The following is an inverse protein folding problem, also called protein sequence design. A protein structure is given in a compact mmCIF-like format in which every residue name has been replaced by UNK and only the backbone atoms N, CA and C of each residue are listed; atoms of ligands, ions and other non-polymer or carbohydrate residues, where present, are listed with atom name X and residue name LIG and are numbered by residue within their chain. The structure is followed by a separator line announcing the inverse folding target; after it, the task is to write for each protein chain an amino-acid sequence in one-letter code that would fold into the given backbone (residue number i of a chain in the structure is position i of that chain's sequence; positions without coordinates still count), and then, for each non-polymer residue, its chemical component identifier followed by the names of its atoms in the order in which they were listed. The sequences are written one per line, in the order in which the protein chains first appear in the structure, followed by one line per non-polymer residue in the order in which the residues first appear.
data_IF_288678215536
#
_entry.id   IF_288678215536
#
_cell.length_a   1.000
_cell.length_b   1.000
_cell.length_c   1.000
_cell.angle_alpha   90.00
_cell.angle_beta   90.00
_cell.angle_gamma   90.00
#
_symmetry.space_group_name_H-M   'P 1'
#
loop_
_entity.id
_entity.type
_entity.pdbx_description
1 polymer ?
#
# COMPACT_ATOMS: atom_id res chain seq x y z
N UNK A 1 -18.31 -0.56 33.45
CA UNK A 1 -18.06 -0.05 32.24
C UNK A 1 -16.56 0.76 32.18
N UNK A 2 -16.10 0.62 30.86
CA UNK A 2 -14.48 1.82 30.85
C UNK A 2 -14.97 1.50 29.19
N UNK A 3 -15.07 3.22 28.57
CA UNK A 3 -15.01 3.29 27.55
C UNK A 3 -13.54 3.59 26.99
N UNK A 4 -13.19 3.08 25.89
CA UNK A 4 -11.55 3.44 25.23
C UNK A 4 -12.16 4.61 24.30
N UNK A 5 -11.65 5.51 24.24
CA UNK A 5 -11.45 6.94 23.05
C UNK A 5 -10.36 7.56 22.61
N UNK A 6 -10.48 8.23 21.42
CA UNK A 6 -8.87 8.55 21.11
C UNK A 6 -9.44 10.04 20.44
N UNK A 7 -8.46 10.97 20.17
CA UNK A 7 -9.21 12.18 19.75
C UNK A 7 -9.35 12.35 18.13
N UNK A 8 -9.40 11.35 17.25
CA UNK A 8 -9.49 10.97 16.20
C UNK A 8 -9.45 9.99 15.94
N UNK A 9 -10.45 9.16 14.72
CA UNK A 9 -10.40 8.23 13.88
C UNK A 9 -10.84 7.14 15.33
N UNK A 10 -10.88 5.84 15.02
CA UNK A 10 -11.14 4.59 15.52
C UNK A 10 -9.64 4.59 16.22
N UNK A 11 -9.74 4.03 18.15
CA UNK A 11 -8.95 4.17 19.35
C UNK A 11 -8.10 2.42 18.42
N UNK A 12 -6.92 2.48 18.77
CA UNK A 12 -5.87 1.18 18.88
C UNK A 12 -5.17 0.96 16.97
N UNK A 13 -5.96 1.79 15.93
CA UNK A 13 -5.87 1.73 14.97
C UNK A 13 -4.66 2.73 14.63
N UNK A 14 -3.16 3.16 14.40
CA UNK A 14 -2.10 3.83 14.63
C UNK A 14 -2.61 4.95 15.70
N UNK A 15 -2.82 4.06 16.72
CA UNK A 15 -3.45 4.95 18.09
C UNK A 15 -3.15 4.43 19.19
N UNK A 16 -3.27 4.78 19.81
CA UNK A 16 -2.94 3.91 21.60
C UNK A 16 -3.92 3.31 21.84
N UNK A 17 -3.95 1.89 22.26
CA UNK A 17 -4.98 0.99 23.16
C UNK A 17 -4.77 -0.55 22.65
N UNK A 18 -4.26 -0.72 21.76
CA UNK A 18 -4.24 -2.26 21.20
C UNK A 18 -3.79 -3.35 22.57
N UNK A 19 -2.59 -2.47 22.94
CA UNK A 19 -2.11 -3.78 24.23
C UNK A 19 -3.00 -3.22 25.48
N UNK A 20 -3.89 -2.18 25.81
CA UNK A 20 -5.19 -2.73 26.96
C UNK A 20 -6.20 -3.41 26.49
N UNK A 21 -6.65 -3.47 25.04
CA UNK A 21 -7.60 -4.36 24.25
C UNK A 21 -7.29 -5.63 24.70
N UNK A 22 -5.76 -5.82 24.03
CA UNK A 22 -5.38 -7.82 24.22
C UNK A 22 -5.36 -7.65 25.63
N UNK A 23 -5.14 -7.09 26.68
CA UNK A 23 -5.19 -7.00 27.95
C UNK A 23 -6.49 -7.76 29.12
N UNK A 24 -7.47 -6.82 28.26
CA UNK A 24 -8.82 -7.06 28.50
C UNK A 24 -9.23 -7.98 28.09
N UNK A 25 -8.59 -8.55 27.18
CA UNK A 25 -9.03 -10.00 26.27
C UNK A 25 -8.76 -11.44 26.89
N UNK A 26 -7.49 -11.00 27.66
CA UNK A 26 -6.74 -12.03 28.33
C UNK A 26 -7.17 -12.34 29.46
N UNK A 27 -7.78 -11.39 30.17
CA UNK A 27 -8.42 -11.22 31.16
C UNK A 27 -10.17 -11.68 31.18
N UNK A 28 -10.41 -12.09 29.91
CA UNK A 28 -12.08 -12.66 29.91
C UNK A 28 -12.67 -11.94 29.98
N UNK A 29 -12.96 -10.79 29.31
CA UNK A 29 -13.33 -9.45 29.83
C UNK A 29 -14.11 -9.10 28.35
N UNK A 30 -15.23 -9.00 28.31
CA UNK A 30 -15.89 -8.75 27.09
C UNK A 30 -15.83 -7.17 26.66
N UNK A 31 -14.67 -7.28 25.06
CA UNK A 31 -14.62 -6.14 24.55
C UNK A 31 -15.71 -5.85 23.53
N UNK A 32 -16.26 -4.62 23.81
CA UNK A 32 -17.68 -4.07 22.35
C UNK A 32 -17.16 -3.27 21.59
N UNK A 33 -16.44 -3.40 20.20
CA UNK A 33 -16.88 -2.57 19.40
C UNK A 33 -17.85 -1.64 18.75
N UNK A 34 -17.43 -0.13 18.92
CA UNK A 34 -18.16 0.36 18.47
C UNK A 34 -18.17 1.21 16.74
N UNK A 35 -18.47 1.23 15.55
CA UNK A 35 -18.13 1.78 14.80
C UNK A 35 -17.98 3.05 14.82
N UNK A 36 -16.91 3.57 13.95
CA UNK A 36 -16.71 5.20 14.04
C UNK A 36 -15.82 5.20 12.74
N UNK A 37 -15.40 6.93 12.71
CA UNK A 37 -14.74 7.01 11.64
C UNK A 37 -13.32 6.49 11.61
N UNK A 38 -12.79 6.35 10.44
CA UNK A 38 -11.50 6.07 10.03
C UNK A 38 -11.08 6.68 8.93
N UNK A 39 -9.67 7.53 8.90
CA UNK A 39 -9.96 8.29 7.77
C UNK A 39 -8.84 7.00 6.87
N UNK A 40 -8.10 6.08 6.85
CA UNK A 40 -8.22 4.92 5.61
C UNK A 40 -9.13 4.81 4.82
N UNK A 41 -10.01 4.73 5.39
CA UNK A 41 -10.95 3.71 4.84
C UNK A 41 -11.93 5.14 4.16
N UNK A 42 -12.63 6.06 4.76
CA UNK A 42 -12.78 7.69 4.29
C UNK A 42 -12.21 8.06 2.88
N UNK A 43 -10.87 7.82 3.01
CA UNK A 43 -9.87 8.29 1.69
C UNK A 43 -9.67 7.41 0.65
N UNK A 44 -10.47 6.12 0.68
CA UNK A 44 -10.15 5.01 -0.29
C UNK A 44 -11.71 5.23 -0.57
N UNK A 45 -12.45 5.02 -0.14
CA UNK A 45 -13.99 5.62 -0.36
C UNK A 45 -13.99 6.40 -1.73
N UNK A 46 -13.34 7.55 -1.33
CA UNK A 46 -13.44 8.82 -1.91
C UNK A 46 -12.25 8.90 -3.18
N UNK A 47 -11.58 8.24 -3.41
CA UNK A 47 -10.11 8.19 -4.20
C UNK A 47 -10.40 7.46 -5.68
N UNK A 48 -11.53 7.05 -5.75
CA UNK A 48 -11.60 6.52 -6.86
C UNK A 48 -11.20 5.47 -7.63
N UNK A 49 -10.91 4.64 -6.41
CA UNK A 49 -9.61 3.60 -6.78
C UNK A 49 -10.64 2.17 -6.60
N UNK A 50 -10.46 1.77 -8.35
CA UNK A 50 -11.24 0.33 -8.20
C UNK A 50 -10.63 -0.97 -8.16
N UNK A 51 -9.45 -0.83 -7.51
CA UNK A 51 -8.68 -2.69 -7.37
C UNK A 51 -9.34 -2.99 -5.78
N UNK A 52 -10.18 -3.85 -5.49
CA UNK A 52 -10.45 -4.41 -4.54
C UNK A 52 -9.94 -4.76 -3.31
N UNK A 53 -8.67 -4.54 -3.42
CA UNK A 53 -7.83 -5.12 -2.03
C UNK A 53 -7.11 -4.15 -1.59
N UNK A 54 -6.56 -3.50 -0.50
CA UNK A 54 -5.55 -2.58 -0.01
C UNK A 54 -4.87 -2.96 0.97
N UNK A 55 -3.63 -2.32 1.51
CA UNK A 55 -2.73 -2.72 2.32
C UNK A 55 -3.03 -1.57 3.27
N UNK A 56 -3.19 -1.57 4.70
CA UNK A 56 -3.12 -0.61 5.15
C UNK A 56 -1.60 -0.32 6.14
N UNK A 57 -0.97 0.39 5.94
CA UNK A 57 0.45 0.34 6.79
C UNK A 57 0.14 0.85 7.85
N UNK A 58 -0.46 2.40 7.66
CA UNK A 58 -0.11 3.11 9.01
C UNK A 58 0.72 4.45 8.48
N UNK A 59 1.73 4.51 9.64
CA UNK A 59 2.65 5.75 9.28
C UNK A 59 4.26 4.99 9.24
N UNK A 60 4.81 5.58 8.04
CA UNK A 60 6.12 5.16 7.84
C UNK A 60 7.28 5.85 8.90
N UNK A 61 8.12 5.18 9.10
CA UNK A 61 9.23 4.94 9.89
C UNK A 61 9.82 6.60 9.29
N UNK A 62 10.24 7.03 11.02
CA UNK A 62 10.70 8.70 10.56
C UNK A 62 12.00 8.68 9.50
N UNK A 63 12.71 7.77 10.30
CA UNK A 63 13.99 7.94 9.75
C UNK A 63 14.41 7.04 7.67
N UNK A 64 15.35 7.90 6.94
CA UNK A 64 14.52 7.68 5.64
C UNK A 64 15.21 6.34 5.14
N UNK A 65 16.18 6.07 5.76
CA UNK A 65 17.12 4.54 5.49
C UNK A 65 15.74 3.44 6.08
N UNK A 66 15.14 3.43 7.17
CA UNK A 66 14.26 2.48 7.33
C UNK A 66 12.62 2.60 6.58
N UNK A 67 12.74 3.63 6.30
CA UNK A 67 11.08 4.15 5.56
C UNK A 67 11.60 3.49 4.00
N UNK A 68 12.41 4.08 3.61
CA UNK A 68 13.28 2.98 2.22
C UNK A 68 13.37 1.84 2.50
N UNK A 69 13.84 1.13 3.48
CA UNK A 69 13.56 -0.36 3.89
C UNK A 69 12.05 -0.77 3.63
N UNK A 70 11.56 -0.38 4.45
CA UNK A 70 9.87 -0.66 4.29
C UNK A 70 9.25 -0.51 2.99
N UNK A 71 9.57 -0.07 2.35
CA UNK A 71 8.63 0.90 0.99
C UNK A 71 9.68 -0.14 -0.03
N UNK A 72 10.73 -1.01 0.28
CA UNK A 72 11.18 -1.96 -0.91
C UNK A 72 10.55 -3.52 -0.42
N UNK A 73 10.38 -3.20 0.50
CA UNK A 73 9.48 -5.05 0.79
C UNK A 73 7.92 -4.77 0.07
N UNK A 74 7.57 -3.47 0.08
CA UNK A 74 5.80 -3.69 -0.51
C UNK A 74 5.95 -3.34 -1.78
N UNK A 75 7.31 -2.57 -2.32
CA UNK A 75 7.26 -2.59 -3.99
C UNK A 75 6.19 -3.63 -4.36
N UNK A 76 6.62 -4.82 -4.33
CA UNK A 76 6.21 -5.55 -5.31
C UNK A 76 4.87 -6.13 -4.82
N UNK A 77 4.18 -5.37 -3.80
CA UNK A 77 2.67 -5.58 -3.36
C UNK A 77 1.71 -5.13 -5.12
N UNK A 78 0.68 -6.05 -5.32
CA UNK A 78 -0.17 -5.89 -6.25
C UNK A 78 -1.45 -4.71 -5.41
N UNK A 79 -1.42 -4.76 -4.37
CA UNK A 79 -2.54 -4.26 -3.74
C UNK A 79 -2.95 -2.51 -3.72
N UNK A 80 -3.38 -1.84 -3.29
CA UNK A 80 -3.60 -0.33 -3.18
C UNK A 80 -2.58 -0.22 -1.67
N UNK A 81 -1.63 0.69 -1.36
CA UNK A 81 -1.14 0.71 -0.50
C UNK A 81 -1.65 2.21 0.03
N UNK A 82 -1.90 2.31 1.73
CA UNK A 82 -2.28 3.14 2.23
C UNK A 82 -1.56 3.64 3.86
N UNK A 83 -1.33 4.71 3.35
CA UNK A 83 -0.02 5.21 4.21
C UNK A 83 -1.08 6.23 5.15
N UNK A 84 -0.59 7.27 6.53
CA UNK A 84 -1.00 8.12 7.17
C UNK A 84 0.02 8.59 6.90
N UNK A 85 0.49 10.40 7.27
CA UNK A 85 1.20 10.83 7.03
C UNK A 85 1.31 12.45 7.83
N UNK A 86 2.16 13.08 8.49
CA UNK A 86 2.47 14.19 8.80
C UNK A 86 2.72 15.70 8.16
N UNK A 87 2.44 16.60 8.34
CA UNK A 87 2.86 17.87 7.27
C UNK A 87 4.10 18.01 7.13
N UNK A 88 5.33 17.95 8.21
CA UNK A 88 6.21 17.86 8.19
C UNK A 88 7.19 17.41 7.72
N UNK A 89 6.57 16.07 7.27
CA UNK A 89 7.49 14.75 6.22
C UNK A 89 6.90 14.87 5.14
N UNK A 90 6.07 14.97 4.99
CA UNK A 90 4.93 14.78 3.88
C UNK A 90 5.91 15.03 2.41
N UNK A 91 6.58 15.74 2.37
CA UNK A 91 7.76 15.97 1.01
C UNK A 91 8.75 15.38 0.69
N UNK A 92 9.39 14.75 2.12
CA UNK A 92 10.29 13.61 2.40
C UNK A 92 9.97 12.53 1.81
N UNK A 93 8.81 11.83 2.65
CA UNK A 93 8.20 10.89 1.97
C UNK A 93 7.53 10.68 1.30
N UNK A 94 7.13 12.03 0.66
CA UNK A 94 6.59 11.82 -1.16
C UNK A 94 8.00 11.26 -2.09
N UNK A 95 9.09 11.96 -1.84
CA UNK A 95 10.17 11.38 -2.09
C UNK A 95 10.67 10.34 -1.93
N UNK A 96 10.66 9.74 -1.08
CA UNK A 96 10.98 8.42 -0.78
C UNK A 96 10.38 7.36 -1.66
N UNK A 97 9.05 7.94 -1.70
CA UNK A 97 7.53 6.85 -2.58
C UNK A 97 8.28 6.85 -3.77
N UNK A 98 8.52 8.26 -4.00
CA UNK A 98 8.84 7.93 -5.99
C UNK A 98 10.16 7.56 -6.10
N UNK A 99 10.82 7.48 -5.26
CA UNK A 99 12.46 6.48 -5.60
C UNK A 99 11.85 5.56 -5.46
N UNK A 100 11.38 4.64 -4.37
CA UNK A 100 11.63 3.11 -3.91
C UNK A 100 10.49 2.64 -4.92
N UNK A 101 9.50 3.53 -5.05
CA UNK A 101 7.98 2.31 -5.80
C UNK A 101 8.01 2.54 -7.06
N UNK A 102 8.54 4.08 -7.16
CA UNK A 102 8.69 4.22 -9.09
C UNK A 102 7.65 5.17 -9.12
N UNK A 103 8.07 6.43 -9.80
CA UNK A 103 7.60 7.45 -10.27
C UNK A 103 6.22 7.24 -10.79
N UNK A 104 6.16 6.45 -11.80
CA UNK A 104 4.49 6.25 -12.84
C UNK A 104 3.59 5.36 -11.72
N UNK A 105 3.31 4.87 -10.78
CA UNK A 105 2.50 4.74 -9.84
C UNK A 105 1.42 5.91 -9.63
N UNK A 106 0.29 5.89 -9.31
CA UNK A 106 -1.02 6.59 -9.14
C UNK A 106 -0.83 6.97 -7.88
N UNK A 107 -0.69 8.07 -6.83
CA UNK A 107 -1.19 8.42 -5.65
C UNK A 107 -2.35 9.52 -5.52
N UNK A 108 -3.31 9.04 -4.45
CA UNK A 108 -4.01 9.78 -3.94
C UNK A 108 -3.79 10.38 -3.02
N UNK A 109 -3.89 11.87 -2.84
CA UNK A 109 -3.50 12.37 -1.31
C UNK A 109 -4.62 13.01 -0.81
N UNK A 110 -4.98 12.54 -0.28
CA UNK A 110 -6.47 13.09 0.68
C UNK A 110 -5.71 13.69 2.07
N UNK A 111 -6.36 15.02 2.32
CA UNK A 111 -5.71 15.86 2.71
C UNK A 111 -6.64 16.52 3.78
N UNK A 112 -6.66 16.61 4.80
CA UNK A 112 -7.44 17.28 5.82
C UNK A 112 -9.15 16.84 5.76
N UNK A 113 -9.28 15.45 5.34
CA UNK A 113 -10.67 15.08 5.19
C UNK A 113 -11.79 15.13 5.86
N UNK A 114 -12.69 15.82 5.71
CA UNK A 114 -14.02 16.35 6.69
C UNK A 114 -13.61 17.40 7.23
N UNK A 115 -12.84 18.24 6.78
CA UNK A 115 -12.52 19.54 7.49
C UNK A 115 -12.78 20.66 6.05
N UNK A 116 -12.92 22.02 7.09
CA UNK A 116 -12.99 22.94 5.55
C UNK A 116 -12.05 22.99 4.80
N UNK A 117 -10.97 21.96 4.75
CA UNK A 117 -9.59 22.71 3.94
C UNK A 117 -9.52 21.19 3.25
N UNK A 118 -10.86 20.21 3.46
CA UNK A 118 -10.42 18.81 2.41
C UNK A 118 -10.06 19.17 1.26
N UNK A 119 -9.02 18.01 0.65
CA UNK A 119 -8.80 18.02 -0.63
C UNK A 119 -8.51 16.64 -0.61
N UNK A 120 -8.78 16.11 -2.39
CA UNK A 120 -8.46 14.71 -2.98
C UNK A 120 -7.83 15.27 -3.93
N UNK A 121 -6.42 14.70 -4.66
CA UNK A 121 -5.88 14.82 -5.75
C UNK A 121 -5.39 13.72 -5.80
N UNK A 122 -4.83 13.39 -7.18
CA UNK A 122 -4.96 12.20 -7.97
C UNK A 122 -3.77 12.77 -9.27
N UNK A 123 -2.51 11.70 -9.23
CA UNK A 123 -1.75 12.06 -9.79
C UNK A 123 -0.37 11.12 -9.68
N UNK A 124 0.56 11.04 -10.90
CA UNK A 124 1.86 10.70 -10.11
C UNK A 124 2.40 10.51 -9.52
N UNK A 125 3.21 9.56 -8.32
CA UNK A 125 4.29 10.10 -8.06
C UNK A 125 5.40 11.00 -8.20
N UNK A 126 5.55 10.86 -9.31
CA UNK A 126 6.50 11.82 -10.55
C UNK A 126 6.49 13.19 -10.02
N UNK A 127 4.65 13.45 -10.50
CA UNK A 127 4.18 15.08 -10.27
C UNK A 127 4.09 15.68 -9.02
N UNK A 128 3.21 14.48 -7.96
CA UNK A 128 2.78 14.67 -6.55
C UNK A 128 4.09 15.64 -5.61
N UNK A 129 5.41 15.76 -5.92
CA UNK A 129 5.97 16.89 -5.09
C UNK A 129 5.46 18.27 -5.75
N UNK A 130 5.95 17.73 -7.12
CA UNK A 130 5.82 19.78 -7.70
C UNK A 130 4.35 19.94 -7.24
N UNK A 131 3.11 19.11 -6.88
CA UNK A 131 1.98 19.42 -6.73
C UNK A 131 1.96 20.42 -4.95
N UNK A 132 2.11 19.58 -4.26
CA UNK A 132 2.50 19.72 -2.84
C UNK A 132 3.71 21.28 -2.94
N UNK A 133 3.92 21.69 -3.53
CA UNK A 133 4.64 22.90 -3.85
C UNK A 133 4.73 23.76 -4.77
N UNK A 134 3.40 23.93 -5.25
CA UNK A 134 2.42 24.76 -5.92
C UNK A 134 1.98 25.40 -4.66
N UNK A 135 1.16 25.30 -3.49
CA UNK A 135 1.15 26.10 -2.81
C UNK A 135 1.25 25.49 -1.02
N UNK A 136 2.01 26.21 -0.12
CA UNK A 136 2.43 25.93 1.25
C UNK A 136 1.32 25.44 2.22
N UNK A 137 -0.22 25.69 1.63
CA UNK A 137 -1.00 25.29 2.08
C UNK A 137 -1.51 23.90 1.81
N UNK A 138 -0.85 23.31 0.84
CA UNK A 138 -1.08 21.81 0.30
C UNK A 138 -0.04 20.69 1.51
N UNK A 139 0.72 21.40 2.17
CA UNK A 139 1.68 20.94 2.82
C UNK A 139 1.33 21.15 4.24
N UNK A 140 0.16 21.51 4.71
CA UNK A 140 -0.50 22.06 6.26
C UNK A 140 -1.53 20.65 6.20
N UNK A 141 -1.83 20.06 7.27
CA UNK A 141 -2.93 19.30 7.94
C UNK A 141 -2.57 17.73 7.59
N UNK A 142 -3.27 16.86 7.64
CA UNK A 142 -3.38 15.21 7.97
C UNK A 142 -2.95 14.58 6.80
N UNK A 143 -2.49 13.89 6.31
CA UNK A 143 -2.69 13.32 5.43
C UNK A 143 -3.01 11.50 4.74
N UNK A 144 -4.00 11.30 3.82
CA UNK A 144 -4.03 9.58 3.71
C UNK A 144 -3.25 9.43 2.35
N UNK A 145 -2.69 8.74 2.09
CA UNK A 145 -2.03 8.76 1.03
C UNK A 145 -1.69 7.39 0.48
N UNK A 146 -2.51 7.09 -0.91
CA UNK A 146 -3.34 5.81 -1.49
C UNK A 146 -2.63 5.57 -3.04
N UNK A 147 -1.34 4.96 -2.65
CA UNK A 147 -0.48 4.31 -3.77
C UNK A 147 -1.03 3.15 -4.22
N UNK A 148 -1.27 3.61 -5.94
CA UNK A 148 -1.18 2.36 -6.77
C UNK A 148 -0.73 1.05 -6.27
N UNK A 149 -0.95 -0.50 -6.49
CA UNK A 149 -0.06 -1.49 -6.42
C UNK A 149 0.84 -1.81 -7.03
N UNK A 150 1.57 -2.44 -6.96
CA UNK A 150 2.63 -2.98 -8.41
C UNK A 150 1.47 -3.09 -9.31
N UNK A 151 1.88 -2.58 -10.71
CA UNK A 151 1.24 -3.33 -12.35
C UNK A 151 2.11 -4.73 -11.93
N UNK A 152 1.12 -5.78 -12.10
CA UNK A 152 1.05 -6.96 -12.77
C UNK A 152 1.89 -7.20 -13.59
N UNK A 153 3.29 -7.61 -13.41
CA UNK A 153 4.30 -7.84 -14.66
C UNK A 153 3.52 -8.48 -15.92
N UNK A 154 2.80 -7.94 -16.70
CA UNK A 154 2.60 -9.10 -17.49
C UNK A 154 3.93 -9.99 -17.82
N UNK A 155 3.88 -11.47 -17.02
CA UNK A 155 5.25 -11.83 -17.43
C UNK A 155 4.90 -12.55 -18.88
N UNK A 156 5.07 -11.71 -20.23
CA UNK A 156 5.26 -11.95 -21.17
C UNK A 156 6.17 -13.40 -22.05
N UNK A 157 6.41 -13.51 -20.49
CA UNK A 157 8.07 -14.58 -20.72
C UNK A 157 7.42 -16.06 -20.27
N UNK A 158 7.88 -17.06 -20.14
CA UNK A 158 7.94 -18.42 -20.08
C UNK A 158 8.51 -18.23 -18.56
N UNK A 159 7.98 -18.65 -17.48
CA UNK A 159 7.92 -18.48 -15.98
C UNK A 159 9.25 -19.21 -15.45
N UNK A 160 10.23 -18.74 -14.64
CA UNK A 160 11.75 -19.61 -14.50
C UNK A 160 11.62 -20.92 -14.61
N UNK A 161 10.18 -21.37 -14.04
CA UNK A 161 10.30 -22.91 -13.62
C UNK A 161 9.82 -23.91 -14.97
N UNK A 162 9.00 -23.16 -15.33
CA UNK A 162 8.73 -23.39 -16.99
C UNK A 162 10.03 -23.74 -18.05
N UNK A 163 10.86 -22.05 -17.56
CA UNK A 163 12.16 -22.56 -18.61
C UNK A 163 13.08 -23.51 -18.10
N UNK A 164 13.06 -23.59 -16.87
CA UNK A 164 14.20 -24.56 -16.48
C UNK A 164 13.79 -26.12 -16.58
N UNK A 165 12.54 -26.68 -16.76
CA UNK A 165 11.91 -28.07 -16.97
C UNK A 165 11.92 -27.60 -18.69
N UNK A 166 11.55 -26.65 -19.69
CA UNK A 166 11.92 -26.62 -21.19
C UNK A 166 13.45 -26.95 -21.15
N UNK A 167 14.14 -26.43 -20.54
CA UNK A 167 15.90 -27.04 -20.84
C UNK A 167 15.95 -28.11 -20.13
N UNK A 168 15.37 -28.50 -19.19
CA UNK A 168 15.69 -30.21 -19.13
C UNK A 168 15.30 -31.01 -19.90
N UNK A 169 14.01 -31.12 -20.61
CA UNK A 169 13.39 -31.50 -21.63
C UNK A 169 14.45 -31.16 -23.14
N UNK A 170 14.77 -30.15 -23.18
CA UNK A 170 15.52 -30.03 -24.25
C UNK A 170 16.89 -30.82 -25.10
N UNK A 171 17.30 -31.26 -24.08
CA UNK A 171 18.49 -32.18 -23.53
C UNK A 171 18.14 -33.69 -23.80
N UNK A 172 16.58 -34.07 -23.93
CA UNK A 172 16.36 -35.44 -24.47
C UNK A 172 16.08 -35.72 -24.99
N UNK A 173 15.24 -34.74 -25.79
CA UNK A 173 14.04 -34.50 -26.81
C UNK A 173 13.97 -33.49 -27.66
N UNK A 174 13.26 -33.86 -29.04
CA UNK A 174 12.96 -32.60 -29.89
C UNK A 174 12.33 -31.40 -29.24
N UNK A 175 12.57 -30.48 -29.71
CA UNK A 175 12.01 -28.97 -29.46
C UNK A 175 9.89 -29.20 -28.94
N UNK A 176 9.37 -29.59 -29.72
CA UNK A 176 8.30 -29.78 -30.47
C UNK A 176 7.64 -30.32 -29.51
N UNK A 177 8.76 -31.59 -28.75
CA UNK A 177 8.36 -32.70 -27.66
C UNK A 177 8.20 -31.95 -26.33
N UNK A 178 9.63 -31.13 -26.29
CA UNK A 178 10.19 -30.69 -25.28
C UNK A 178 8.95 -29.39 -24.91
N UNK A 179 8.64 -28.40 -25.56
CA UNK A 179 7.99 -27.64 -25.51
C UNK A 179 6.38 -27.85 -25.11
N UNK A 180 5.86 -29.22 -25.06
CA UNK A 180 4.33 -29.56 -25.28
C UNK A 180 4.55 -30.41 -23.83
N UNK A 181 5.65 -30.82 -23.75
CA UNK A 181 5.49 -31.36 -22.00
C UNK A 181 5.82 -30.46 -20.93
N UNK A 182 6.89 -29.32 -21.30
CA UNK A 182 6.88 -28.42 -20.64
C UNK A 182 5.85 -27.62 -19.87
N UNK A 183 5.08 -27.20 -21.24
CA UNK A 183 3.58 -26.59 -20.96
C UNK A 183 2.48 -27.43 -19.93
N UNK A 184 2.54 -28.72 -20.37
CA UNK A 184 1.70 -29.96 -19.44
C UNK A 184 2.09 -29.68 -18.41
N UNK A 185 3.64 -29.70 -17.85
CA UNK A 185 3.84 -29.85 -16.25
C UNK A 185 3.78 -28.64 -15.75
N UNK A 186 4.19 -27.30 -16.35
CA UNK A 186 4.10 -26.28 -15.51
C UNK A 186 2.72 -25.59 -15.87
N UNK A 187 1.63 -26.36 -16.32
CA UNK A 187 0.52 -25.51 -16.80
C UNK A 187 0.60 -24.32 -17.22
N UNK A 188 1.50 -23.82 -17.63
CA UNK A 188 1.64 -22.69 -18.55
C UNK A 188 1.14 -23.11 -19.86
N UNK A 189 0.65 -21.84 -20.93
CA UNK A 189 -0.14 -22.14 -22.07
C UNK A 189 1.38 -22.14 -23.01
N UNK A 190 1.07 -22.79 -24.04
CA UNK A 190 1.92 -22.93 -25.29
C UNK A 190 2.08 -21.88 -25.77
#
# INVERSE_FOLDING_TARGET
SVALVSDAGTPAVSDPGAGLVARVREAGLRGVPIPGANAAIAAFSAAGVTAPHFLFYGFLPHAASERKRELSALKAMPHTLVFYESPHRILASMADLREVLGGARTVTVARELTKVFETIHTCTLEDAPGWLETDANQQKGEFVLLVSGAEAVKDEGIGEEAQRILQLLLAEMPLKQAVKLAAEISGEKK
#
